data_IF_945529069603
#
_entry.id   IF_945529069603
#
_cell.length_a   1.000
_cell.length_b   1.000
_cell.length_c   1.000
_cell.angle_alpha   90.00
_cell.angle_beta   90.00
_cell.angle_gamma   90.00
#
_symmetry.space_group_name_H-M   'P 1'
#
loop_
_entity.id
_entity.type
_entity.pdbx_description
1 polymer ?
#
# COMPACT_ATOMS: atom_id res chain seq x y z
N UNK A 1 -3.78 -5.69 9.47
CA UNK A 1 -2.84 -6.07 8.43
C UNK A 1 -2.34 -4.36 8.40
N UNK A 2 -0.97 -4.77 7.90
CA UNK A 2 -0.01 -3.54 7.56
C UNK A 2 0.45 -3.56 6.89
N UNK A 3 0.27 -2.38 6.23
CA UNK A 3 1.23 -2.31 4.88
C UNK A 3 2.10 -1.09 4.42
N UNK A 4 3.26 -1.19 4.01
CA UNK A 4 4.35 -0.69 3.65
C UNK A 4 4.92 -0.59 1.95
N UNK A 5 5.80 0.10 1.66
CA UNK A 5 6.90 -0.02 0.54
C UNK A 5 8.39 -0.69 0.96
N UNK A 6 8.96 -1.26 -0.07
CA UNK A 6 9.72 -1.47 -0.39
C UNK A 6 11.36 -0.79 0.19
N UNK A 7 11.20 0.96 0.34
CA UNK A 7 11.80 1.43 0.98
C UNK A 7 11.85 1.66 2.20
N UNK A 8 10.28 1.15 3.04
CA UNK A 8 10.31 1.71 4.45
C UNK A 8 10.55 0.15 5.10
N UNK A 9 10.79 -0.86 4.23
CA UNK A 9 11.32 -2.28 4.97
C UNK A 9 12.52 -1.84 5.87
N UNK A 10 13.66 -1.08 5.40
CA UNK A 10 14.70 -0.35 5.90
C UNK A 10 15.10 0.24 6.66
N UNK A 11 14.40 0.78 7.51
CA UNK A 11 14.04 1.08 8.51
C UNK A 11 14.31 0.34 9.74
N UNK A 12 14.78 0.91 10.70
CA UNK A 12 15.19 -0.34 12.01
C UNK A 12 13.69 -0.54 12.70
N UNK A 13 12.73 0.79 12.99
CA UNK A 13 11.44 0.09 13.48
C UNK A 13 10.52 -1.28 12.68
N UNK A 14 11.08 -1.45 11.37
CA UNK A 14 10.47 -2.91 10.95
C UNK A 14 10.89 -3.71 11.00
N UNK A 15 11.92 -4.00 11.56
CA UNK A 15 12.94 -4.83 11.90
C UNK A 15 12.70 -5.33 13.51
N UNK A 16 12.57 -4.17 14.38
CA UNK A 16 11.93 -4.67 15.61
C UNK A 16 10.09 -4.46 15.77
N UNK A 17 9.51 -4.40 14.56
CA UNK A 17 8.22 -4.48 15.14
C UNK A 17 7.96 -6.04 14.29
N UNK A 18 8.79 -6.91 13.54
CA UNK A 18 8.77 -7.84 13.07
C UNK A 18 9.12 -8.95 13.80
N UNK A 19 9.97 -8.78 14.94
CA UNK A 19 10.48 -9.52 15.86
C UNK A 19 10.01 -9.86 17.27
N UNK A 20 9.33 -8.11 17.31
CA UNK A 20 8.09 -8.30 18.44
C UNK A 20 7.13 -8.74 18.10
N UNK A 21 6.17 -8.89 16.80
CA UNK A 21 5.47 -9.60 16.58
C UNK A 21 5.36 -11.08 16.57
N UNK A 22 6.71 -11.69 16.03
CA UNK A 22 6.86 -13.01 16.17
C UNK A 22 6.99 -13.27 17.58
N UNK A 23 7.84 -12.82 18.49
CA UNK A 23 7.81 -13.29 19.45
C UNK A 23 6.60 -13.47 20.72
N UNK A 24 5.83 -11.78 20.39
CA UNK A 24 4.26 -12.59 21.37
C UNK A 24 3.70 -13.14 20.25
N UNK A 25 4.09 -13.48 18.73
CA UNK A 25 2.77 -14.42 18.33
C UNK A 25 1.91 -13.24 18.12
N UNK A 26 1.74 -12.13 17.62
CA UNK A 26 0.59 -11.04 17.39
C UNK A 26 0.25 -11.47 15.85
N UNK A 27 -1.66 -10.97 15.96
CA UNK A 27 -2.06 -11.62 14.68
C UNK A 27 -1.83 -10.70 14.14
N UNK A 28 -0.23 -10.47 13.18
CA UNK A 28 -0.52 -9.23 11.93
C UNK A 28 0.43 -10.11 10.81
N UNK A 29 -0.49 -8.81 9.79
CA UNK A 29 0.09 -9.51 8.61
C UNK A 29 0.54 -8.51 7.96
N UNK A 30 1.88 -8.68 7.59
CA UNK A 30 2.97 -7.71 7.31
C UNK A 30 2.71 -7.83 5.86
N UNK A 31 2.05 -6.96 4.75
CA UNK A 31 2.50 -6.64 3.50
C UNK A 31 3.28 -5.58 2.84
N UNK A 32 3.79 -6.05 2.40
CA UNK A 32 4.95 -5.31 1.33
C UNK A 32 4.63 -5.15 0.33
N UNK A 33 3.92 -3.75 -0.14
CA UNK A 33 4.05 -2.91 -1.76
C UNK A 33 5.11 -3.01 -2.25
N UNK A 34 6.31 -4.22 -2.86
CA UNK A 34 7.63 -4.05 -3.73
C UNK A 34 7.68 -3.30 -4.69
N UNK A 35 7.23 -1.96 -4.64
CA UNK A 35 7.65 -1.43 -6.76
C UNK A 35 8.48 -1.42 -7.31
N UNK A 36 9.86 -1.98 -6.10
CA UNK A 36 11.37 -1.79 -6.68
C UNK A 36 12.04 -0.43 -6.35
N UNK A 37 11.11 0.73 -6.02
CA UNK A 37 11.88 2.21 -5.91
C UNK A 37 11.29 2.18 -4.00
N UNK A 38 12.08 3.05 -3.47
CA UNK A 38 12.46 4.02 -2.42
C UNK A 38 12.12 5.79 -2.93
N UNK A 39 11.06 5.73 -2.98
CA UNK A 39 11.23 7.06 -3.75
C UNK A 39 12.02 7.31 -5.13
N UNK A 40 12.92 7.57 -5.66
CA UNK A 40 14.03 7.22 -6.75
C UNK A 40 14.99 5.90 -6.76
N UNK A 41 15.05 5.58 -4.94
CA UNK A 41 16.59 4.72 -5.09
C UNK A 41 16.07 3.26 -5.40
N UNK A 42 16.27 2.86 -6.17
CA UNK A 42 16.22 0.91 -6.46
C UNK A 42 16.53 0.14 -5.27
N UNK A 43 16.09 -0.49 -4.75
CA UNK A 43 15.98 -1.58 -4.10
C UNK A 43 17.14 -2.18 -3.94
N UNK A 44 17.89 -3.03 -4.93
CA UNK A 44 19.06 -3.26 -4.98
C UNK A 44 20.64 -2.05 -4.97
N UNK A 45 19.99 -0.69 -4.51
CA UNK A 45 20.74 -0.19 -3.95
C UNK A 45 20.80 0.34 -2.61
N UNK A 46 19.40 0.06 -2.08
CA UNK A 46 18.98 0.29 -0.29
C UNK A 46 19.08 -1.36 0.42
N UNK A 47 19.09 -2.38 -0.18
CA UNK A 47 19.44 -3.62 0.21
C UNK A 47 19.79 -4.50 -0.20
N UNK A 48 20.82 -5.71 0.51
CA UNK A 48 21.57 -6.52 0.41
C UNK A 48 20.85 -8.16 -0.20
N UNK A 49 19.93 -8.03 0.00
CA UNK A 49 18.61 -9.03 -0.39
C UNK A 49 17.91 -8.10 -1.11
N UNK A 50 17.43 -8.77 -2.56
CA UNK A 50 16.70 -8.89 -3.29
C UNK A 50 14.84 -8.81 -3.03
N UNK A 51 14.87 -10.01 -2.39
CA UNK A 51 13.45 -10.19 -1.76
C UNK A 51 13.37 -9.70 -0.39
N UNK A 52 12.43 -8.59 -0.07
CA UNK A 52 12.29 -8.38 1.09
C UNK A 52 11.58 -9.28 2.38
N UNK A 53 10.89 -10.43 1.74
CA UNK A 53 10.31 -11.63 2.07
C UNK A 53 11.30 -12.62 2.97
N UNK A 54 12.54 -12.51 2.28
CA UNK A 54 13.89 -13.35 2.85
C UNK A 54 13.89 -12.88 4.45
N UNK A 55 13.69 -11.41 4.50
CA UNK A 55 14.53 -11.27 6.04
C UNK A 55 13.30 -11.49 7.25
N UNK A 56 12.14 -12.55 6.69
CA UNK A 56 11.49 -12.66 7.45
C UNK A 56 11.60 -14.04 8.23
N UNK A 57 12.87 -14.80 7.79
CA UNK A 57 13.60 -16.05 8.21
C UNK A 57 14.29 -15.45 9.17
N UNK A 58 14.86 -14.48 9.30
CA UNK A 58 15.73 -14.10 10.53
C UNK A 58 15.00 -13.51 11.85
N UNK A 59 13.56 -13.63 11.62
CA UNK A 59 12.55 -13.46 12.80
C UNK A 59 12.07 -14.73 13.23
N UNK A 60 12.00 -15.54 12.29
CA UNK A 60 11.46 -17.05 12.64
C UNK A 60 9.67 -16.81 11.77
N UNK A 61 9.44 -15.77 11.25
CA UNK A 61 8.16 -15.53 10.79
C UNK A 61 8.00 -15.91 9.23
N UNK A 62 6.73 -16.99 8.80
CA UNK A 62 6.81 -16.97 7.64
C UNK A 62 6.78 -16.19 6.40
N UNK A 63 6.89 -16.25 4.99
CA UNK A 63 7.04 -15.27 4.13
C UNK A 63 6.25 -15.78 2.90
N UNK A 64 5.81 -15.16 2.07
CA UNK A 64 5.15 -15.60 1.02
C UNK A 64 5.61 -14.35 -0.26
N UNK A 65 6.16 -13.98 -1.55
CA UNK A 65 6.46 -13.54 -2.41
C UNK A 65 4.94 -13.66 -3.57
N UNK A 66 4.52 -12.69 -3.62
CA UNK A 66 3.07 -13.14 -4.78
C UNK A 66 3.64 -11.75 -6.05
N UNK A 67 2.52 -12.47 -6.99
CA UNK A 67 2.36 -11.20 -8.39
C UNK A 67 1.30 -10.43 -7.94
N UNK A 68 1.96 -8.72 -7.68
CA UNK A 68 0.91 -7.74 -6.91
C UNK A 68 0.13 -7.26 -8.21
N UNK A 69 0.70 -7.80 -9.50
CA UNK A 69 -0.45 -7.37 -11.22
C UNK A 69 -1.16 -8.32 -11.02
N UNK A 70 -1.57 -9.90 -9.97
CA UNK A 70 -2.88 -10.78 -10.18
C UNK A 70 -3.91 -10.63 -8.69
N UNK A 71 -4.58 -9.73 -8.91
CA UNK A 71 -5.78 -9.67 -7.98
C UNK A 71 -6.18 -10.87 -7.10
N UNK A 72 -6.26 -12.08 -7.47
CA UNK A 72 -6.82 -13.74 -6.87
C UNK A 72 -5.20 -13.57 -5.97
N UNK A 73 -4.10 -14.07 -7.15
CA UNK A 73 -2.96 -14.17 -6.38
C UNK A 73 -2.71 -13.65 -4.64
N UNK A 74 -2.76 -12.02 -4.74
CA UNK A 74 -2.78 -11.61 -3.41
C UNK A 74 -3.89 -11.53 -2.76
N UNK A 75 -5.38 -11.68 -2.88
CA UNK A 75 -6.19 -12.63 -1.94
C UNK A 75 -5.93 -13.52 -1.67
N UNK A 76 -5.56 -14.94 -2.36
CA UNK A 76 -5.12 -16.14 -1.91
C UNK A 76 -4.66 -16.09 -0.76
N UNK A 77 -3.34 -15.47 -1.03
CA UNK A 77 -1.35 -15.40 0.12
C UNK A 77 -2.27 -14.34 0.81
N UNK A 78 -2.75 -13.36 0.97
CA UNK A 78 -3.41 -12.54 2.10
C UNK A 78 -4.26 -13.23 2.97
N UNK A 79 -5.78 -13.88 2.59
CA UNK A 79 -6.15 -14.82 3.14
C UNK A 79 -5.63 -15.70 4.10
N UNK A 80 -4.88 -16.90 3.44
CA UNK A 80 -3.91 -17.78 4.11
C UNK A 80 -3.04 -16.95 5.77
N UNK A 81 -2.84 -15.83 4.98
CA UNK A 81 -1.85 -15.22 6.21
C UNK A 81 -2.81 -14.50 7.36
N UNK A 82 -3.57 -14.11 6.75
CA UNK A 82 -5.05 -13.88 7.66
C UNK A 82 -5.36 -14.75 8.37
N UNK A 83 -5.75 -16.03 7.62
CA UNK A 83 -6.24 -17.32 8.88
C UNK A 83 -5.17 -17.53 9.87
N UNK A 84 -3.93 -17.79 9.06
CA UNK A 84 -2.63 -18.05 10.21
C UNK A 84 -2.78 -17.39 11.30
N UNK A 85 -2.89 -15.80 11.28
CA UNK A 85 -2.84 -14.79 12.38
C UNK A 85 -3.72 -14.98 12.99
N UNK A 86 -5.29 -15.13 12.67
CA UNK A 86 -6.40 -15.09 13.40
C UNK A 86 -6.01 -16.67 14.17
N UNK A 87 -5.69 -17.53 14.03
CA UNK A 87 -5.60 -18.97 14.16
C UNK A 87 -4.64 -19.06 15.86
N UNK A 88 -3.64 -17.89 15.69
CA UNK A 88 -2.82 -17.67 16.84
C UNK A 88 -1.22 -18.07 16.41
N UNK A 89 -1.23 -18.34 15.10
CA UNK A 89 0.28 -19.11 14.65
C UNK A 89 1.08 -18.08 14.94
N UNK A 90 0.81 -16.75 14.60
CA UNK A 90 1.73 -15.33 14.94
C UNK A 90 1.48 -14.45 13.61
N UNK A 91 2.66 -13.71 13.15
CA UNK A 91 2.42 -12.78 11.83
C UNK A 91 2.85 -13.33 10.70
N UNK A 92 2.72 -13.32 9.31
CA UNK A 92 3.40 -13.81 8.04
C UNK A 92 3.50 -12.49 7.46
N UNK A 93 4.78 -12.26 6.59
CA UNK A 93 5.39 -11.59 5.45
C UNK A 93 5.00 -11.78 4.08
N UNK A 94 3.95 -10.58 3.52
CA UNK A 94 3.35 -11.06 2.10
C UNK A 94 4.42 -10.02 1.07
N UNK A 95 5.28 -10.65 0.38
CA UNK A 95 5.73 -9.39 -0.78
C UNK A 95 4.82 -9.46 -1.93
N UNK A 96 4.20 -8.85 -2.31
CA UNK A 96 3.47 -8.40 -3.55
C UNK A 96 4.33 -7.52 -4.39
N UNK A 97 5.28 -8.10 -4.99
CA UNK A 97 5.44 -7.26 -6.20
C UNK A 97 5.26 -6.76 -7.54
N UNK A 98 4.78 -5.51 -7.50
CA UNK A 98 3.98 -4.42 -7.91
C UNK A 98 4.96 -3.47 -8.99
N UNK A 99 4.05 -2.38 -9.32
CA UNK A 99 5.04 -1.06 -9.76
C UNK A 99 4.04 -0.06 -9.64
N UNK A 100 4.69 1.01 -9.49
CA UNK A 100 3.94 2.39 -9.26
C UNK A 100 4.18 3.37 -10.51
N UNK A 101 3.24 3.21 -11.14
CA UNK A 101 3.11 3.93 -13.00
C UNK A 101 3.67 5.19 -12.97
N UNK A 102 2.89 5.85 -11.88
CA UNK A 102 3.58 7.52 -11.69
C UNK A 102 4.48 7.65 -11.21
N UNK A 103 4.94 9.32 -10.94
CA UNK A 103 6.36 9.44 -10.22
C UNK A 103 5.92 9.26 -8.32
N UNK A 104 6.96 9.46 -7.92
CA UNK A 104 6.96 9.49 -6.31
C UNK A 104 5.40 9.99 -5.57
N UNK A 105 5.67 11.31 -6.07
CA UNK A 105 4.29 11.94 -5.74
C UNK A 105 4.01 13.15 -6.93
N UNK A 106 2.80 13.40 -7.12
CA UNK A 106 2.68 15.11 -7.95
C UNK A 106 3.22 16.19 -7.80
N UNK A 107 3.83 16.84 -8.86
CA UNK A 107 3.99 17.91 -8.74
C UNK A 107 5.45 18.21 -9.41
N UNK A 108 5.68 19.40 -9.40
CA UNK A 108 7.01 19.93 -10.16
C UNK A 108 8.30 19.80 -9.80
N UNK A 109 8.54 19.62 -8.69
CA UNK A 109 9.33 18.58 -7.73
C UNK A 109 10.00 17.22 -8.85
N UNK A 110 8.83 16.24 -9.01
CA UNK A 110 9.08 15.05 -9.79
C UNK A 110 8.84 14.81 -11.10
N UNK A 111 7.81 15.67 -11.25
CA UNK A 111 7.72 15.89 -13.15
C UNK A 111 8.69 15.28 -14.07
N UNK A 112 10.19 16.33 -13.92
CA UNK A 112 11.22 16.14 -14.59
C UNK A 112 12.24 15.23 -13.99
N UNK A 113 12.37 14.19 -13.23
CA UNK A 113 12.98 13.42 -12.46
C UNK A 113 13.25 12.29 -13.11
N UNK A 114 14.49 11.73 -13.91
CA UNK A 114 14.93 10.65 -14.65
C UNK A 114 15.65 9.76 -13.16
N UNK A 115 15.13 8.53 -13.04
CA UNK A 115 15.20 7.70 -12.14
C UNK A 115 15.10 6.02 -12.16
N UNK A 116 14.65 6.05 -13.25
CA UNK A 116 14.04 4.86 -14.16
C UNK A 116 13.72 4.37 -15.78
N UNK A 117 14.43 3.16 -16.20
CA UNK A 117 14.05 3.19 -17.75
C UNK A 117 12.67 3.21 -17.94
N UNK A 118 12.58 3.90 -18.95
CA UNK A 118 11.23 4.06 -20.02
C UNK A 118 10.62 2.69 -19.93
N UNK A 119 11.61 1.75 -20.53
CA UNK A 119 11.32 0.54 -21.16
C UNK A 119 10.72 -0.27 -19.87
N UNK A 120 11.16 -0.17 -18.65
CA UNK A 120 11.13 -1.34 -17.17
C UNK A 120 9.23 -0.65 -17.02
N UNK A 121 9.20 0.71 -17.30
CA UNK A 121 7.59 1.32 -16.94
C UNK A 121 6.85 0.72 -18.20
N UNK A 122 7.10 0.72 -19.26
CA UNK A 122 6.25 0.50 -20.23
C UNK A 122 6.09 -1.12 -20.26
N UNK A 123 7.21 -2.12 -20.14
CA UNK A 123 6.98 -3.47 -19.28
C UNK A 123 5.82 -3.93 -18.52
N UNK A 124 6.06 -2.94 -17.32
CA UNK A 124 4.72 -3.01 -16.37
C UNK A 124 3.33 -2.81 -16.28
N UNK A 125 3.38 -1.68 -17.48
CA UNK A 125 2.17 -0.92 -17.93
C UNK A 125 1.19 -1.86 -18.51
N UNK A 126 2.11 -2.87 -19.55
CA UNK A 126 1.38 -4.53 -20.29
C UNK A 126 0.97 -5.02 -19.44
N UNK A 127 1.16 -5.22 -18.03
CA UNK A 127 0.67 -5.76 -16.95
C UNK A 127 -0.45 -4.96 -15.99
N UNK A 128 -1.12 -3.94 -15.98
CA UNK A 128 -1.93 -3.41 -15.60
C UNK A 128 -3.13 -4.46 -14.93
N UNK A 129 -2.91 -4.20 -13.56
CA UNK A 129 -4.00 -5.65 -12.82
C UNK A 129 -5.43 -5.23 -13.25
N UNK A 130 -5.67 -3.83 -13.54
CA UNK A 130 -7.35 -3.85 -13.74
C UNK A 130 -7.48 -4.55 -15.09
N UNK A 131 -6.73 -4.30 -16.28
CA UNK A 131 -6.50 -5.36 -17.42
C UNK A 131 -6.93 -6.67 -17.62
N UNK A 132 -5.88 -6.94 -16.72
CA UNK A 132 -5.23 -8.34 -16.53
C UNK A 132 -6.73 -9.13 -15.59
N UNK A 133 -7.26 -7.96 -14.62
CA UNK A 133 -8.64 -8.81 -14.08
C UNK A 133 -9.80 -8.61 -14.80
N UNK A 134 -9.91 -7.50 -15.63
CA UNK A 134 -10.88 -7.94 -16.51
C UNK A 134 -11.47 -8.21 -17.67
N UNK A 135 -9.51 -9.09 -18.48
CA UNK A 135 -9.69 -9.87 -19.15
C UNK A 135 -10.11 -11.61 -18.83
N UNK A 136 -9.60 -11.65 -17.06
CA UNK A 136 -10.31 -12.74 -16.20
C UNK A 136 -11.90 -12.83 -15.96
N UNK A 137 -12.49 -11.58 -15.65
CA UNK A 137 -13.60 -11.44 -15.75
C UNK A 137 -14.50 -11.66 -16.59
N UNK A 138 -14.52 -11.22 -17.37
CA UNK A 138 -15.11 -11.50 -19.02
C UNK A 138 -15.25 -12.98 -19.22
N UNK A 139 -14.74 -13.97 -18.73
CA UNK A 139 -15.24 -15.30 -18.61
C UNK A 139 -16.29 -15.61 -17.58
N UNK A 140 -16.93 -14.81 -16.91
CA UNK A 140 -17.84 -14.99 -16.18
C UNK A 140 -19.10 -13.56 -16.11
N UNK A 141 -18.75 -12.46 -16.83
CA UNK A 141 -19.14 -11.09 -16.68
C UNK A 141 -19.52 -11.07 -17.95
N UNK A 142 -20.85 -10.17 -18.81
CA UNK A 142 -20.79 -9.43 -20.08
C UNK A 142 -19.99 -8.47 -20.24
N UNK A 143 -19.30 -8.02 -21.50
CA UNK A 143 -18.68 -6.35 -21.68
C UNK A 143 -19.09 -5.72 -20.95
N UNK A 144 -21.04 -5.27 -21.13
CA UNK A 144 -21.82 -4.39 -20.80
C UNK A 144 -21.93 -4.31 -19.10
N UNK A 145 -21.59 -5.29 -18.69
CA UNK A 145 -21.88 -5.53 -16.56
C UNK A 145 -20.27 -5.14 -16.43
N UNK A 146 -19.28 -5.21 -16.69
CA UNK A 146 -17.72 -4.85 -16.63
C UNK A 146 -18.22 -3.51 -17.43
N UNK A 147 -18.51 -2.48 -18.17
CA UNK A 147 -18.56 -1.28 -18.55
C UNK A 147 -19.77 -0.68 -17.80
N UNK A 148 -20.60 -1.14 -16.98
CA UNK A 148 -21.24 -0.40 -15.64
C UNK A 148 -20.73 -0.16 -14.30
N UNK A 149 -19.85 -1.56 -14.64
CA UNK A 149 -18.95 -1.21 -13.02
C UNK A 149 -17.86 -0.34 -13.10
N UNK A 150 -17.30 0.44 -14.82
CA UNK A 150 -16.09 1.39 -14.08
C UNK A 150 -17.09 2.55 -14.66
N UNK A 151 -18.17 2.59 -15.49
CA UNK A 151 -19.18 3.94 -15.02
C UNK A 151 -19.36 4.05 -13.48
N UNK A 152 -20.00 3.18 -13.11
CA UNK A 152 -20.39 3.46 -11.51
C UNK A 152 -18.98 3.89 -10.40
N UNK A 153 -17.79 3.33 -10.80
CA UNK A 153 -16.75 3.94 -10.12
C UNK A 153 -16.18 5.31 -10.61
N UNK A 154 -16.35 5.55 -11.55
CA UNK A 154 -16.32 6.90 -12.50
C UNK A 154 -17.33 7.84 -11.64
N UNK A 155 -18.21 7.33 -11.29
CA UNK A 155 -19.24 8.13 -11.06
C UNK A 155 -19.31 8.24 -9.47
N UNK A 156 -18.87 7.86 -8.59
CA UNK A 156 -18.25 7.56 -7.46
C UNK A 156 -17.28 8.51 -7.16
N UNK A 157 -16.21 8.04 -7.74
CA UNK A 157 -15.18 9.90 -7.67
C UNK A 157 -15.52 10.62 -8.30
N UNK A 158 -16.18 11.15 -9.39
CA UNK A 158 -16.58 12.68 -9.50
C UNK A 158 -17.40 13.11 -7.86
N UNK A 159 -18.57 12.22 -7.43
CA UNK A 159 -19.41 12.67 -6.73
C UNK A 159 -18.70 13.22 -5.31
N UNK A 160 -17.61 12.18 -5.13
CA UNK A 160 -16.69 12.33 -3.70
C UNK A 160 -15.68 13.69 -4.09
N UNK A 161 -15.26 14.18 -5.63
CA UNK A 161 -14.79 15.32 -6.14
C UNK A 161 -15.68 16.76 -5.57
N UNK A 162 -17.17 16.51 -6.26
CA UNK A 162 -17.76 17.47 -5.65
C UNK A 162 -18.38 17.53 -4.38
N UNK A 163 -18.06 16.68 -3.41
CA UNK A 163 -18.58 16.88 -2.05
C UNK A 163 -17.30 17.57 -1.49
N UNK A 164 -16.04 16.68 -1.90
CA UNK A 164 -14.50 17.95 -1.02
C UNK A 164 -14.96 19.00 -1.26
N UNK A 165 -15.26 19.02 -2.73
CA UNK A 165 -14.99 21.09 -3.07
C UNK A 165 -15.64 22.34 -3.28
N UNK A 166 -17.32 21.69 -2.36
CA UNK A 166 -18.70 22.18 -1.81
C UNK A 166 -18.27 22.44 -0.28
N UNK A 167 -17.06 21.47 0.05
CA UNK A 167 -17.11 21.24 1.41
C UNK A 167 -16.63 22.48 2.39
N UNK A 168 -17.19 23.34 3.24
CA UNK A 168 -16.57 23.97 3.68
C UNK A 168 -15.39 23.86 4.27
N UNK A 169 -14.32 25.23 4.46
CA UNK A 169 -13.15 24.90 5.09
C UNK A 169 -13.30 24.83 6.57
N UNK A 170 -12.07 23.94 7.25
CA UNK A 170 -12.52 24.07 8.48
C UNK A 170 -12.28 25.62 9.26
N UNK A 171 -12.70 25.56 10.39
CA UNK A 171 -12.62 26.70 11.09
C UNK A 171 -11.40 26.75 11.72
N UNK A 172 -10.59 27.90 11.62
CA UNK A 172 -9.44 28.25 12.44
C UNK A 172 -8.76 27.81 13.96
N UNK A 173 -10.10 27.84 14.56
CA UNK A 173 -9.67 27.02 16.15
C UNK A 173 -10.41 25.45 16.04
N UNK A 174 -10.55 24.72 14.84
CA UNK A 174 -10.38 23.67 14.57
C UNK A 174 -8.88 22.82 14.75
N UNK A 175 -8.01 23.86 14.45
CA UNK A 175 -6.45 23.34 14.46
C UNK A 175 -6.37 22.99 15.90
N UNK A 176 -7.02 23.50 16.64
CA UNK A 176 -6.34 22.95 17.92
C UNK A 176 -7.23 21.77 18.88
N UNK A 177 -8.38 20.75 17.76
CA UNK A 177 -8.90 20.02 18.22
C UNK A 177 -7.91 18.72 18.18
N UNK A 178 -8.75 17.95 19.14
CA UNK A 178 -7.89 16.25 18.69
C UNK A 178 -6.30 16.10 19.06
N UNK A 179 -5.73 17.35 19.71
CA UNK A 179 -4.71 17.63 20.15
C UNK A 179 -4.40 16.63 21.73
N UNK A 180 -5.08 17.08 22.47
CA UNK A 180 -5.60 16.46 23.71
C UNK A 180 -7.01 15.66 23.93
N UNK A 181 -7.48 14.81 25.02
CA UNK A 181 -8.83 14.72 25.43
C UNK A 181 -9.51 15.32 25.98
N UNK A 182 -8.82 16.37 26.61
CA UNK A 182 -9.60 17.20 27.31
C UNK A 182 -8.44 18.55 26.75
N UNK A 183 -9.20 19.55 26.18
CA UNK A 183 -8.58 20.47 25.14
C UNK A 183 -7.83 21.45 26.56
N UNK A 184 -6.44 21.90 26.43
CA UNK A 184 -6.00 22.84 27.76
C UNK A 184 -6.08 23.93 27.19
N UNK A 185 -6.83 24.44 27.94
CA UNK A 185 -6.90 25.89 28.04
C UNK A 185 -5.77 26.92 27.55
N UNK A 186 -5.47 27.57 26.79
CA UNK A 186 -4.60 28.55 25.95
C UNK A 186 -4.21 29.70 27.20
N UNK A 187 -3.13 29.34 27.52
CA UNK A 187 -2.41 30.39 28.65
C UNK A 187 -2.52 31.83 27.55
N UNK A 188 -3.25 32.69 28.16
CA UNK A 188 -3.24 33.88 27.40
C UNK A 188 -4.18 34.80 26.52
N UNK A 189 -4.99 33.74 26.29
CA UNK A 189 -5.95 34.61 25.18
C UNK A 189 -7.53 33.93 25.65
N UNK A 190 -8.39 35.58 25.65
CA UNK A 190 -9.61 35.62 25.55
C UNK A 190 -10.18 34.75 23.98
N UNK A 191 -10.40 34.03 24.86
CA UNK A 191 -11.41 33.20 23.29
C UNK A 191 -12.57 34.31 22.72
#
# INVERSE_FOLDING_TARGET
LCFFGDGASNQGYFHESMNMAALWKLPVVFLCENNGYGVTTPNRRAAALEDISARAAGYGTPSTIVDGQQCLAVYDAVTEAVERARGGDGPTLVEAKTYRYHHHSEGPLYDNMTYRPDEELAAWKLRDPLLLFRQQLAGYLGAAELDKIEEQAQAEIAGALEFAELSPFPEPEESYTHLYRTPIAVYGGEL
#
